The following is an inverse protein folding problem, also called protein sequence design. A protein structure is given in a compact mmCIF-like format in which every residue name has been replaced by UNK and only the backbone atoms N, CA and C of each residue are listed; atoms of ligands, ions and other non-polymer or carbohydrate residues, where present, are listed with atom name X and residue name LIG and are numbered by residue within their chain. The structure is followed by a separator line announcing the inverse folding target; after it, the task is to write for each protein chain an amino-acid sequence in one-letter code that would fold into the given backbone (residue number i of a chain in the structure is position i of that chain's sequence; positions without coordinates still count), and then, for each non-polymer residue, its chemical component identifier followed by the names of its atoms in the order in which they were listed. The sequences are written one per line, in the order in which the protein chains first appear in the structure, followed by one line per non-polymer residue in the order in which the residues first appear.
data_IF_632761652183
#
_entry.id   IF_632761652183
#
_cell.length_a   1.000
_cell.length_b   1.000
_cell.length_c   1.000
_cell.angle_alpha   90.00
_cell.angle_beta   90.00
_cell.angle_gamma   90.00
#
_symmetry.space_group_name_H-M   'P 1'
#
loop_
_entity.id
_entity.type
_entity.pdbx_description
1 polymer ?
#
# COMPACT_ATOMS: atom_id res chain seq x y z
N UNK A 1 9.62 1.80 -6.54
CA UNK A 1 9.25 1.41 -8.34
C UNK A 1 9.68 2.34 -8.77
N UNK A 2 10.81 2.78 -8.86
CA UNK A 2 10.86 4.30 -9.17
C UNK A 2 11.18 3.75 -11.05
N UNK A 3 11.63 2.68 -11.47
CA UNK A 3 11.51 2.66 -12.94
C UNK A 3 9.95 2.73 -13.92
N UNK A 4 9.24 2.35 -12.76
CA UNK A 4 7.64 2.21 -13.43
C UNK A 4 7.13 3.51 -13.33
N UNK A 5 7.71 4.35 -12.48
CA UNK A 5 7.33 5.95 -12.26
C UNK A 5 6.16 5.93 -10.92
N UNK A 6 6.05 4.50 -10.37
CA UNK A 6 5.32 4.53 -9.54
C UNK A 6 5.28 5.18 -7.76
N UNK A 7 4.79 5.60 -6.90
CA UNK A 7 5.10 6.20 -5.77
C UNK A 7 4.23 6.22 -4.87
N UNK A 8 4.65 5.71 -3.56
CA UNK A 8 3.35 5.29 -2.46
C UNK A 8 2.51 7.31 -1.77
N UNK A 9 2.03 7.38 -1.70
CA UNK A 9 1.25 8.55 -1.58
C UNK A 9 0.26 8.03 -0.53
N UNK A 10 0.15 8.78 0.76
CA UNK A 10 -0.84 9.08 1.94
C UNK A 10 -2.13 9.52 1.85
N UNK A 11 -3.06 9.74 2.78
CA UNK A 11 -4.09 9.86 2.74
C UNK A 11 -4.36 11.66 2.30
N UNK A 12 -3.71 12.32 2.48
CA UNK A 12 -3.59 13.74 1.55
C UNK A 12 -3.03 14.02 1.04
N UNK A 13 -2.47 12.43 -0.09
CA UNK A 13 -1.53 12.84 -1.38
C UNK A 13 0.16 12.84 -1.37
N UNK A 14 0.19 13.39 -0.17
CA UNK A 14 1.96 13.62 -0.11
C UNK A 14 2.42 12.23 0.32
N UNK A 15 4.02 12.47 -0.20
CA UNK A 15 5.08 11.23 0.12
C UNK A 15 4.71 11.35 1.50
N UNK A 16 5.13 9.74 1.52
CA UNK A 16 4.86 8.63 2.73
C UNK A 16 6.45 9.50 3.87
N UNK A 17 6.05 10.02 5.00
CA UNK A 17 7.58 10.67 5.91
C UNK A 17 8.04 9.22 6.26
N UNK A 18 9.02 9.08 6.97
CA UNK A 18 9.75 8.43 7.41
C UNK A 18 8.95 7.19 8.29
N UNK A 19 8.01 7.46 9.40
CA UNK A 19 7.21 6.87 10.21
C UNK A 19 5.88 5.91 9.71
N UNK A 20 5.70 6.61 8.53
CA UNK A 20 3.96 5.84 7.34
C UNK A 20 4.73 4.94 6.47
N UNK A 21 6.79 5.23 5.91
CA UNK A 21 7.26 4.06 5.42
C UNK A 21 7.42 2.91 6.21
N UNK A 22 8.03 3.08 7.43
CA UNK A 22 7.75 2.14 8.48
C UNK A 22 7.06 1.21 9.00
N UNK A 23 5.72 1.96 9.04
CA UNK A 23 4.55 1.38 9.47
C UNK A 23 4.24 0.53 8.20
N UNK A 24 4.44 1.00 6.80
CA UNK A 24 4.12 0.53 5.48
C UNK A 24 4.64 -1.01 5.32
N UNK A 25 6.05 -0.56 5.58
CA UNK A 25 6.75 -1.95 5.29
C UNK A 25 6.84 -2.92 6.84
N UNK A 26 6.36 -2.68 7.83
CA UNK A 26 6.03 -3.19 9.13
C UNK A 26 4.85 -4.17 9.00
N UNK A 27 3.82 -3.76 8.49
CA UNK A 27 2.16 -3.68 8.45
C UNK A 27 2.58 -4.93 6.86
N UNK A 28 2.97 -4.89 6.08
CA UNK A 28 3.13 -5.52 4.55
C UNK A 28 4.31 -6.98 5.31
N UNK A 29 5.47 -6.53 5.97
CA UNK A 29 6.06 -8.00 6.48
C UNK A 29 5.15 -8.75 7.07
N UNK A 30 4.53 -8.30 8.21
CA UNK A 30 3.27 -9.28 9.60
C UNK A 30 2.19 -9.61 8.65
N UNK A 31 1.75 -8.77 7.61
CA UNK A 31 0.08 -9.58 6.52
C UNK A 31 0.83 -10.50 6.02
N UNK A 32 2.10 -10.53 5.22
CA UNK A 32 2.94 -11.52 4.25
C UNK A 32 3.36 -12.72 5.21
N UNK A 33 3.53 -12.64 6.69
CA UNK A 33 3.86 -14.11 7.23
C UNK A 33 2.47 -14.80 7.61
N UNK A 34 1.56 -14.34 7.35
CA UNK A 34 0.03 -15.05 7.79
C UNK A 34 -0.58 -15.21 6.13
N UNK A 35 -1.19 -16.14 5.73
CA UNK A 35 -1.99 -16.48 4.21
C UNK A 35 -3.21 -15.44 4.51
N UNK A 36 -4.36 -15.41 5.40
CA UNK A 36 -5.00 -14.77 5.60
C UNK A 36 -5.45 -13.54 5.53
N UNK A 37 -4.09 -12.61 5.82
CA UNK A 37 -4.24 -10.91 5.16
C UNK A 37 -3.38 -10.85 3.95
N UNK A 38 -2.63 -11.63 3.52
CA UNK A 38 -2.28 -11.79 2.45
C UNK A 38 -3.21 -12.31 1.34
N UNK A 39 -4.10 -13.19 1.75
CA UNK A 39 -5.28 -13.61 0.50
C UNK A 39 -6.36 -12.05 0.38
N UNK A 40 -6.74 -11.34 1.68
CA UNK A 40 -7.62 -10.66 1.92
C UNK A 40 -7.57 -9.10 0.84
N UNK A 41 -5.47 -9.40 1.27
CA UNK A 41 -4.87 -8.02 0.32
C UNK A 41 -5.29 -8.37 -1.60
N UNK A 42 -5.19 -9.73 -1.56
CA UNK A 42 -4.62 -9.61 -2.98
C UNK A 42 -6.03 -9.85 -3.77
N UNK A 43 -7.14 -10.04 -2.85
CA UNK A 43 -8.40 -9.95 -3.33
C UNK A 43 -8.75 -8.42 -3.85
N UNK A 44 -8.37 -7.70 -2.21
CA UNK A 44 -9.00 -6.16 -2.37
C UNK A 44 -8.53 -5.11 -3.46
N UNK A 45 -6.72 -5.91 -4.27
CA UNK A 45 -6.16 -5.33 -5.50
C UNK A 45 -6.71 -5.86 -6.52
N UNK A 46 -7.42 -7.14 -6.83
CA UNK A 46 -7.96 -7.47 -7.49
C UNK A 46 -9.58 -6.92 -7.94
N UNK A 47 -10.35 -6.85 -6.84
CA UNK A 47 -11.64 -6.16 -6.57
C UNK A 47 -12.26 -5.18 -6.35
N UNK A 48 -11.03 -4.54 -6.15
CA UNK A 48 -11.39 -3.00 -5.41
C UNK A 48 -10.69 -1.89 -6.31
N UNK A 49 -12.09 -0.91 -6.20
CA UNK A 49 -11.77 0.22 -7.68
C UNK A 49 -10.26 0.89 -7.11
N UNK A 50 -9.86 0.67 -5.81
CA UNK A 50 -8.64 2.00 -5.50
C UNK A 50 -7.53 0.90 -5.42
N UNK A 51 -7.10 -0.72 -6.02
CA UNK A 51 -6.26 -1.68 -5.78
C UNK A 51 -5.17 -1.45 -4.99
N UNK A 52 -6.04 -1.26 -3.47
CA UNK A 52 -5.35 -1.22 -2.02
C UNK A 52 -5.14 -2.31 -1.87
N UNK A 53 -4.31 -2.64 -1.18
CA UNK A 53 -3.51 -4.08 -0.03
C UNK A 53 -4.29 -4.03 1.43
N UNK A 54 -4.72 -4.74 2.40
CA UNK A 54 -5.25 -4.39 3.67
C UNK A 54 -4.51 -3.55 4.29
N UNK A 55 -3.14 -3.43 4.44
CA UNK A 55 -2.47 -2.84 4.92
C UNK A 55 -2.72 -1.32 4.15
N UNK A 56 -2.55 -1.19 3.38
CA UNK A 56 -2.87 0.24 2.38
C UNK A 56 -3.70 1.14 2.74
N UNK A 57 -4.93 0.19 3.10
CA UNK A 57 -6.10 0.19 3.61
C UNK A 57 -6.27 0.90 4.55
N UNK A 58 -5.76 0.27 5.83
CA UNK A 58 -4.95 0.56 7.26
C UNK A 58 -4.63 1.76 7.62
N UNK A 59 -3.72 1.68 6.34
CA UNK A 59 -2.67 3.48 6.79
C UNK A 59 -2.94 4.33 6.19
N UNK A 60 -4.37 4.16 4.84
CA UNK A 60 -4.88 5.39 3.83
C UNK A 60 -3.62 5.56 2.92
N UNK A 61 -2.92 4.66 2.49
CA UNK A 61 -2.25 4.93 1.45
C UNK A 61 -2.15 3.94 0.11
N UNK A 62 -2.18 4.63 -0.66
CA UNK A 62 -2.18 4.37 -2.32
C UNK A 62 -0.72 4.33 -3.27
N UNK A 63 -0.75 3.16 -3.84
CA UNK A 63 0.56 3.18 -4.76
C UNK A 63 -0.34 4.20 -5.88
N UNK A 64 0.67 5.37 -6.56
CA UNK A 64 -0.01 5.79 -7.65
C UNK A 64 1.14 5.73 -8.80
N UNK A 65 0.39 4.97 -10.22
CA UNK A 65 1.96 5.49 -11.53
C UNK A 65 1.68 6.52 -11.99
N UNK A 66 2.78 7.31 -11.88
CA UNK A 66 2.80 8.61 -12.85
C UNK A 66 2.06 9.61 -11.96
N UNK A 67 2.32 10.36 -10.89
CA UNK A 67 1.90 11.32 -9.82
C UNK A 67 2.24 12.57 -10.12
N UNK A 68 2.13 12.92 -11.39
CA UNK A 68 2.70 14.29 -12.31
C UNK A 68 1.23 14.78 -12.50
#
# INVERSE_FOLDING_TARGET
MRIMAIELRNATGARLNSFEAMMHTFLFMLASGFVLPQTISALMMILGPRKQGLHDLFLGTVAINRPQ
#
